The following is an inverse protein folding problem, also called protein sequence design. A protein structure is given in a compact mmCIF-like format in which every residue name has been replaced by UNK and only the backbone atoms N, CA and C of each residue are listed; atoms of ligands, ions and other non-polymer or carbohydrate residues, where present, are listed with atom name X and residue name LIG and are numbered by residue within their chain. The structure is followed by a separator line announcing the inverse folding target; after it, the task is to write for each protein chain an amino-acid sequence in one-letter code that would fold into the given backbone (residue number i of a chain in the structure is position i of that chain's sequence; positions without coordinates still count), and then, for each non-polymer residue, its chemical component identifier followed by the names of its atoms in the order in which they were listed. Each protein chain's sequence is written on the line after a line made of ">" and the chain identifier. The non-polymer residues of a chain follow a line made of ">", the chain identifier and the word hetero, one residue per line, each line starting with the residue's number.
data_IF_909115648188
#
_entry.id   IF_909115648188
#
_cell.length_a   1.000
_cell.length_b   1.000
_cell.length_c   1.000
_cell.angle_alpha   90.00
_cell.angle_beta   90.00
_cell.angle_gamma   90.00
#
_symmetry.space_group_name_H-M   'P 1'
#
loop_
_entity.id
_entity.type
_entity.pdbx_description
1 polymer ?
#
# COMPACT_ATOMS: atom_id res chain seq x y z
N UNK A 1 25.48 23.47 10.72
CA UNK A 1 25.93 22.90 9.04
C UNK A 1 24.73 22.51 8.80
N UNK A 2 24.24 23.28 8.02
CA UNK A 2 23.19 22.96 7.15
C UNK A 2 23.95 22.04 6.08
N UNK A 3 23.77 20.75 5.62
CA UNK A 3 24.09 19.93 4.98
C UNK A 3 22.15 20.61 4.06
N UNK A 4 22.71 21.59 3.37
CA UNK A 4 21.66 21.64 1.72
C UNK A 4 21.72 20.76 0.99
N UNK A 5 20.72 20.02 1.34
CA UNK A 5 20.19 18.47 0.83
C UNK A 5 19.77 18.95 -1.05
N UNK A 6 20.88 18.85 -1.70
CA UNK A 6 20.47 19.36 -3.51
C UNK A 6 19.53 18.48 -3.90
N UNK A 7 18.68 18.62 -3.53
CA UNK A 7 17.24 17.36 -3.87
C UNK A 7 17.49 17.65 -5.24
N UNK A 8 17.35 16.73 -6.50
CA UNK A 8 17.27 17.24 -7.90
C UNK A 8 16.18 16.46 -7.73
N UNK A 9 14.84 16.61 -8.35
CA UNK A 9 13.69 16.35 -8.21
C UNK A 9 13.88 15.63 -9.58
N UNK A 10 13.39 14.01 -10.55
CA UNK A 10 13.46 12.99 -11.33
C UNK A 10 13.30 13.93 -12.84
N UNK A 11 11.86 14.57 -12.50
CA UNK A 11 11.30 15.57 -13.40
C UNK A 11 11.51 17.31 -13.19
N UNK A 12 12.58 17.63 -13.87
CA UNK A 12 12.39 19.32 -13.42
C UNK A 12 11.18 20.27 -13.66
N UNK A 13 11.20 20.92 -13.06
CA UNK A 13 10.23 21.92 -12.71
C UNK A 13 9.89 22.71 -14.30
N UNK A 14 10.60 22.91 -15.11
CA UNK A 14 10.48 23.11 -16.43
C UNK A 14 9.76 22.51 -17.29
N UNK A 15 9.17 21.23 -17.00
CA UNK A 15 8.83 20.22 -18.04
C UNK A 15 7.39 20.10 -17.39
N UNK A 16 6.83 20.66 -18.33
CA UNK A 16 5.55 20.31 -18.19
C UNK A 16 4.94 18.59 -18.75
N UNK A 17 4.25 17.95 -18.40
CA UNK A 17 3.99 16.61 -18.66
C UNK A 17 2.89 16.50 -18.03
N UNK A 18 1.95 15.82 -18.80
CA UNK A 18 0.82 15.57 -18.47
C UNK A 18 0.30 14.41 -17.12
N UNK A 19 0.35 15.11 -15.84
CA UNK A 19 0.02 14.57 -14.62
C UNK A 19 -1.61 13.59 -14.27
N UNK A 20 -2.60 15.24 -14.15
CA UNK A 20 -4.20 14.93 -14.21
C UNK A 20 -4.54 14.96 -15.11
N UNK A 21 -4.82 13.91 -15.64
CA UNK A 21 -5.48 13.63 -16.69
C UNK A 21 -6.88 12.47 -16.77
N UNK A 22 -7.87 12.77 -17.19
CA UNK A 22 -9.36 12.08 -16.83
C UNK A 22 -8.54 10.39 -16.69
N UNK A 23 -7.96 10.46 -17.86
CA UNK A 23 -7.36 8.68 -18.20
C UNK A 23 -6.53 7.92 -16.84
N UNK A 24 -6.17 9.27 -16.25
CA UNK A 24 -5.34 8.58 -14.90
C UNK A 24 -6.26 8.71 -13.43
N UNK A 25 -6.89 9.63 -13.43
CA UNK A 25 -7.95 9.76 -12.28
C UNK A 25 -9.49 8.10 -12.38
N UNK A 26 -9.86 8.52 -13.82
CA UNK A 26 -11.05 7.20 -13.43
C UNK A 26 -9.90 5.89 -13.46
N UNK A 27 -8.91 5.34 -13.62
CA UNK A 27 -7.99 4.21 -14.00
C UNK A 27 -7.60 4.02 -12.39
N UNK A 28 -7.26 4.96 -11.70
CA UNK A 28 -6.86 5.20 -10.03
C UNK A 28 -7.88 5.41 -9.57
N UNK A 29 -9.57 5.51 -9.72
CA UNK A 29 -10.76 5.34 -8.98
C UNK A 29 -11.14 3.91 -9.08
N UNK A 30 -10.74 2.72 -10.30
CA UNK A 30 -11.21 1.97 -10.51
C UNK A 30 -10.08 1.16 -9.61
N UNK A 31 -9.22 1.28 -9.68
CA UNK A 31 -8.35 0.76 -8.98
C UNK A 31 -8.05 0.91 -7.41
N UNK A 32 -8.65 1.99 -7.03
CA UNK A 32 -9.11 2.41 -5.44
C UNK A 32 -10.32 1.04 -4.97
N UNK A 33 -11.30 1.22 -6.22
CA UNK A 33 -12.40 0.41 -5.55
C UNK A 33 -11.54 -1.05 -5.73
N UNK A 34 -10.93 -1.39 -6.54
CA UNK A 34 -10.64 -3.22 -6.51
C UNK A 34 -9.91 -3.49 -5.17
N UNK A 35 -8.85 -2.45 -4.89
CA UNK A 35 -7.79 -2.63 -3.68
C UNK A 35 -8.57 -2.78 -2.35
N UNK A 36 -9.35 -1.42 -2.26
CA UNK A 36 -9.92 -1.13 -1.29
C UNK A 36 -11.16 -2.63 -1.04
N UNK A 37 -11.66 -2.93 -1.81
CA UNK A 37 -12.91 -4.33 -1.38
C UNK A 37 -11.91 -5.40 -1.14
N UNK A 38 -10.66 -5.62 -2.00
CA UNK A 38 -9.65 -6.81 -1.66
C UNK A 38 -9.19 -6.38 -0.10
N UNK A 39 -8.97 -5.53 0.13
CA UNK A 39 -8.45 -5.52 1.60
C UNK A 39 -9.22 -5.03 2.69
N UNK A 40 -10.26 -4.69 2.36
CA UNK A 40 -11.69 -4.84 3.04
C UNK A 40 -12.33 -6.26 3.79
N UNK A 41 -12.22 -7.37 2.40
CA UNK A 41 -12.45 -8.48 2.15
C UNK A 41 -11.45 -9.47 3.28
N UNK A 42 -10.16 -9.01 2.95
CA UNK A 42 -8.85 -9.93 3.49
C UNK A 42 -8.71 -9.18 4.94
N UNK A 43 -8.93 -7.95 5.22
CA UNK A 43 -8.74 -7.93 6.54
C UNK A 43 -9.51 -8.03 7.39
N UNK A 44 -11.36 -8.17 7.33
CA UNK A 44 -12.40 -8.78 7.39
C UNK A 44 -12.13 -10.50 7.82
N UNK A 45 -11.23 -11.12 7.28
CA UNK A 45 -11.05 -12.56 6.92
C UNK A 45 -10.08 -13.04 7.81
N UNK A 46 -9.09 -12.15 7.66
CA UNK A 46 -7.54 -12.80 8.17
C UNK A 46 -6.91 -11.74 8.93
N UNK A 47 -7.57 -10.83 9.49
CA UNK A 47 -6.90 -9.55 10.43
C UNK A 47 -5.43 -8.94 9.66
N UNK A 48 -5.25 -9.16 8.36
CA UNK A 48 -4.10 -8.15 7.59
C UNK A 48 -4.65 -7.18 6.62
N UNK A 49 -3.81 -6.45 6.18
CA UNK A 49 -4.17 -5.61 4.53
C UNK A 49 -3.05 -6.03 4.23
N UNK A 50 -3.13 -5.76 2.74
CA UNK A 50 -1.83 -6.03 1.97
C UNK A 50 -1.69 -4.52 1.31
N UNK A 51 -0.28 -4.26 1.35
CA UNK A 51 -0.35 -2.70 0.42
C UNK A 51 -0.48 -3.00 -1.31
N UNK A 52 -1.14 -1.90 -1.58
CA UNK A 52 -1.33 -2.38 -3.33
C UNK A 52 -0.71 -0.92 -4.23
N UNK A 53 0.02 -0.68 -3.36
CA UNK A 53 1.09 0.65 -4.14
C UNK A 53 1.61 -0.27 -5.08
N UNK A 54 2.67 -1.51 -4.77
CA UNK A 54 3.25 -1.62 -5.70
C UNK A 54 2.55 -2.21 -7.27
N UNK A 55 1.56 -3.41 -6.84
CA UNK A 55 0.80 -3.67 -7.77
C UNK A 55 0.09 -2.68 -8.70
N UNK A 56 -0.27 -1.53 -8.08
CA UNK A 56 -1.32 -0.37 -8.64
C UNK A 56 -0.37 0.09 -9.75
N UNK A 57 0.63 0.77 -9.00
CA UNK A 57 2.11 0.89 -10.10
C UNK A 57 2.28 0.36 -11.08
N UNK A 58 2.32 -1.19 -11.42
CA UNK A 58 2.68 -2.25 -11.90
C UNK A 58 1.75 -2.42 -12.75
N UNK A 59 0.08 -2.37 -12.23
CA UNK A 59 -0.97 -1.92 -13.58
C UNK A 59 -1.28 -0.98 -14.06
N UNK A 60 -0.85 -0.11 -13.76
CA UNK A 60 -0.73 1.14 -14.41
C UNK A 60 0.16 0.78 -15.67
N UNK A 61 1.33 1.21 -15.10
CA UNK A 61 2.60 1.12 -16.73
C UNK A 61 1.78 0.12 -17.43
N UNK A 62 1.05 -0.98 -17.36
CA UNK A 62 0.41 -2.12 -18.13
C UNK A 62 -0.46 -1.41 -19.18
N UNK A 63 -1.37 -0.76 -18.56
CA UNK A 63 -2.34 -0.46 -18.77
C UNK A 63 -2.59 0.59 -19.62
N UNK A 64 -1.36 2.13 -19.09
CA UNK A 64 -1.41 3.30 -19.41
C UNK A 64 -0.37 3.11 -20.84
N UNK A 65 1.24 2.11 -20.42
CA UNK A 65 1.75 2.01 -21.48
C UNK A 65 1.98 1.27 -23.02
N UNK A 66 0.76 -0.39 -22.37
CA UNK A 66 0.76 -1.02 -23.57
C UNK A 66 -0.64 -0.83 -23.99
N UNK A 67 -1.72 -0.06 -23.46
CA UNK A 67 -3.36 -0.53 -23.74
C UNK A 67 -3.66 0.68 -24.28
N UNK A 68 -2.79 1.66 -23.99
CA UNK A 68 -2.90 3.00 -24.44
C UNK A 68 -2.40 3.92 -24.74
N UNK A 69 -1.02 2.89 -24.71
CA UNK A 69 0.21 3.52 -25.88
C UNK A 69 1.02 4.97 -25.58
N UNK A 70 0.56 5.48 -23.88
CA UNK A 70 0.84 6.72 -23.34
C UNK A 70 2.25 6.31 -22.42
N UNK A 71 3.50 7.38 -23.00
CA UNK A 71 4.15 7.20 -21.98
C UNK A 71 4.50 8.57 -21.41
N UNK A 72 3.82 8.65 -19.87
CA UNK A 72 3.39 9.59 -18.79
C UNK A 72 4.09 8.60 -17.62
N UNK A 73 5.30 9.16 -17.16
CA UNK A 73 5.46 8.78 -15.29
C UNK A 73 4.70 9.41 -14.92
N UNK A 74 4.09 10.47 -15.00
CA UNK A 74 3.36 11.30 -13.47
C UNK A 74 1.90 10.38 -13.81
N UNK A 75 1.69 10.09 -14.85
CA UNK A 75 0.38 9.80 -15.13
C UNK A 75 -0.24 8.53 -14.56
N UNK A 76 0.98 7.75 -14.39
CA UNK A 76 1.10 6.45 -13.63
C UNK A 76 1.28 6.37 -12.19
N UNK A 77 2.30 7.68 -12.05
CA UNK A 77 2.34 8.04 -10.51
C UNK A 77 1.45 8.36 -9.80
N UNK A 78 0.39 9.39 -10.64
CA UNK A 78 -1.02 10.01 -10.35
C UNK A 78 -2.13 8.22 -10.03
N UNK A 79 -2.36 7.37 -10.76
CA UNK A 79 -2.97 6.13 -10.99
C UNK A 79 -2.49 5.48 -9.97
N UNK A 80 -1.11 5.01 -9.25
CA UNK A 80 -0.66 4.27 -8.31
C UNK A 80 -1.38 5.07 -6.80
N UNK A 81 -0.99 6.38 -6.64
CA UNK A 81 -1.24 7.41 -5.54
C UNK A 81 -2.87 7.12 -5.31
N UNK A 82 -3.80 7.23 -6.89
CA UNK A 82 -5.39 6.75 -6.53
C UNK A 82 -5.92 5.87 -5.63
N UNK A 83 -5.14 5.15 -6.32
CA UNK A 83 -5.42 3.44 -6.40
C UNK A 83 -5.24 2.49 -4.74
N UNK A 84 -3.82 3.56 -4.16
CA UNK A 84 -3.53 3.22 -2.97
C UNK A 84 -3.94 3.91 -1.73
N UNK A 85 -4.84 5.16 -2.17
CA UNK A 85 -5.36 5.95 -1.18
C UNK A 85 -6.65 4.62 -0.96
N UNK A 86 -7.53 4.13 -2.07
CA UNK A 86 -8.50 3.25 -1.32
C UNK A 86 -8.21 2.37 -0.62
N UNK A 87 -6.96 1.42 -0.43
CA UNK A 87 -6.23 0.53 0.17
C UNK A 87 -6.13 0.95 1.29
N UNK A 88 -5.81 2.11 1.71
CA UNK A 88 -5.74 2.57 2.95
C UNK A 88 -6.50 3.52 3.68
N UNK A 89 -7.63 3.52 2.66
CA UNK A 89 -8.81 4.20 3.37
C UNK A 89 -9.77 2.92 4.05
N UNK A 90 -9.29 1.85 3.13
CA UNK A 90 -10.24 0.33 3.70
C UNK A 90 -9.14 -0.14 4.81
N UNK A 91 -8.23 -0.12 4.93
CA UNK A 91 -7.25 -0.54 6.31
C UNK A 91 -7.77 0.41 7.61
N UNK A 92 -7.98 1.17 7.38
CA UNK A 92 -8.54 2.31 8.56
C UNK A 92 -9.62 2.11 9.04
N UNK A 93 -10.35 1.98 7.91
CA UNK A 93 -12.16 1.74 8.84
C UNK A 93 -12.12 0.04 9.13
N UNK A 94 -11.43 -0.89 8.61
CA UNK A 94 -11.52 -2.15 9.04
C UNK A 94 -10.97 -2.21 10.51
N UNK A 95 -10.09 -1.85 11.07
CA UNK A 95 -9.45 -1.69 12.08
C UNK A 95 -10.40 -1.08 13.18
N UNK A 96 -11.13 -0.25 12.98
CA UNK A 96 -12.01 0.18 13.54
C UNK A 96 -13.52 0.48 13.79
N UNK A 97 -13.79 0.54 12.47
CA UNK A 97 -15.11 0.39 12.88
C UNK A 97 -15.80 -1.08 13.25
N UNK A 98 -15.41 -2.40 12.91
CA UNK A 98 -16.15 -3.79 13.70
C UNK A 98 -15.91 -3.69 15.54
N UNK A 99 -15.36 -2.95 16.40
CA UNK A 99 -15.26 -2.59 17.53
C UNK A 99 -16.81 -1.91 17.66
N UNK A 100 -17.25 -0.85 16.82
CA UNK A 100 -18.58 -0.48 16.78
C UNK A 100 -19.86 -1.24 16.87
N UNK A 101 -19.30 -2.50 15.88
CA UNK A 101 -20.96 -3.20 15.61
C UNK A 101 -20.64 -4.59 16.93
N UNK A 102 -19.44 -4.72 17.25
CA UNK A 102 -19.16 -5.72 18.14
C UNK A 102 -19.92 -5.30 19.73
N UNK A 103 -20.40 -3.68 20.03
CA UNK A 103 -20.44 -2.82 21.42
C UNK A 103 -22.07 -3.01 20.67
N UNK A 104 -22.41 -2.96 19.90
CA UNK A 104 -23.74 -3.15 19.49
C UNK A 104 -24.41 -3.87 19.39
N UNK A 105 -23.75 -5.13 19.28
CA UNK A 105 -24.08 -6.75 19.67
C UNK A 105 -24.27 -7.04 21.03
N UNK A 106 -23.75 -5.92 21.65
CA UNK A 106 -23.65 -6.32 22.99
C UNK A 106 -25.45 -5.74 23.77
N UNK A 107 -26.05 -6.43 24.63
CA UNK A 107 -27.10 -6.23 24.76
C UNK A 107 -26.64 -5.35 26.53
N UNK A 108 -27.43 -4.13 26.35
CA UNK A 108 -27.22 -3.31 27.36
C UNK A 108 -26.29 -2.55 26.76
N UNK A 109 -25.83 -1.96 25.90
CA UNK A 109 -24.17 -1.46 25.66
C UNK A 109 -25.04 0.20 25.20
N UNK A 110 -26.37 0.36 24.48
CA UNK A 110 -26.98 1.48 24.07
C UNK A 110 -25.85 1.98 22.90
N UNK A 111 -25.28 0.97 22.19
CA UNK A 111 -24.17 1.64 21.11
C UNK A 111 -25.50 0.77 19.72
N UNK A 112 -26.21 1.67 18.88
CA UNK A 112 -26.43 1.16 17.78
C UNK A 112 -25.37 1.52 16.51
N UNK A 113 -26.19 0.02 15.78
CA UNK A 113 -24.88 -0.39 14.97
C UNK A 113 -25.02 0.83 13.69
N UNK A 114 -23.33 1.51 13.23
CA UNK A 114 -23.70 2.47 12.55
C UNK A 114 -24.11 2.21 11.18
N UNK A 115 -25.12 2.98 10.47
CA UNK A 115 -25.41 2.93 9.11
C UNK A 115 -24.67 3.09 7.89
N UNK A 116 -24.84 2.96 6.45
CA UNK A 116 -23.67 2.90 5.65
C UNK A 116 -23.47 4.22 5.25
N UNK A 117 -24.14 5.45 5.24
CA UNK A 117 -24.19 7.01 5.29
C UNK A 117 -23.74 7.54 6.24
N UNK A 118 -23.46 6.62 7.72
CA UNK A 118 -22.65 7.51 8.53
C UNK A 118 -20.84 6.49 8.35
N UNK A 119 -21.02 5.69 8.23
CA UNK A 119 -19.57 4.71 7.40
C UNK A 119 -19.07 6.34 6.76
N UNK A 120 -19.77 5.61 5.36
CA UNK A 120 -19.20 6.55 4.37
C UNK A 120 -18.79 8.35 4.52
N UNK A 121 -19.56 8.92 5.66
CA UNK A 121 -19.63 10.67 6.05
C UNK A 121 -17.97 10.32 7.07
N UNK A 122 -17.77 9.30 7.79
CA UNK A 122 -16.33 8.88 8.58
C UNK A 122 -15.25 8.81 7.72
N UNK A 123 -15.85 7.85 6.81
CA UNK A 123 -14.57 7.52 5.97
C UNK A 123 -14.28 9.19 5.30
N UNK A 124 -15.12 9.77 4.35
CA UNK A 124 -14.64 11.37 3.55
C UNK A 124 -14.27 12.10 4.67
N UNK A 125 -14.72 12.54 5.88
CA UNK A 125 -14.27 13.35 6.54
C UNK A 125 -12.61 13.16 7.21
N UNK A 126 -12.57 11.98 7.42
CA UNK A 126 -11.06 11.01 7.74
C UNK A 126 -10.21 11.42 6.57
N UNK A 127 -10.52 11.11 5.73
CA UNK A 127 -9.93 11.20 3.74
C UNK A 127 -9.51 13.10 4.40
N UNK A 128 -10.37 14.04 4.34
CA UNK A 128 -10.03 15.22 4.44
C UNK A 128 -9.09 15.45 5.43
N UNK A 129 -9.45 15.12 6.38
CA UNK A 129 -8.55 15.37 7.67
C UNK A 129 -6.96 14.89 7.39
N UNK A 130 -6.68 13.89 7.16
CA UNK A 130 -5.56 12.95 6.24
C UNK A 130 -4.83 13.97 5.29
N UNK A 131 -5.71 14.85 4.15
CA UNK A 131 -4.73 15.43 3.69
C UNK A 131 -4.48 16.85 4.17
N UNK A 132 -5.39 17.17 5.03
CA UNK A 132 -5.35 19.35 5.81
C UNK A 132 -3.97 18.64 6.45
N UNK A 133 -3.28 17.35 7.14
CA UNK A 133 -2.99 17.41 8.01
C UNK A 133 -1.22 17.34 7.03
N UNK A 134 -1.01 16.84 6.10
CA UNK A 134 -0.62 16.13 5.37
C UNK A 134 0.30 17.20 4.29
N UNK A 135 -0.47 18.15 4.20
CA UNK A 135 -0.38 19.52 3.33
C UNK A 135 1.01 20.27 4.28
N UNK A 136 0.76 20.49 6.01
CA UNK A 136 1.66 21.12 5.99
C UNK A 136 2.71 20.51 6.44
N UNK A 137 2.94 18.78 7.03
CA UNK A 137 4.11 18.06 7.12
C UNK A 137 4.71 17.68 5.61
N UNK A 138 4.58 18.07 4.70
CA UNK A 138 5.01 17.67 3.67
C UNK A 138 6.68 18.17 3.36
N UNK A 139 6.64 19.08 3.35
CA UNK A 139 7.78 19.88 3.53
C UNK A 139 8.90 19.79 4.68
N UNK A 140 8.28 19.15 5.47
CA UNK A 140 9.43 18.62 6.53
C UNK A 140 9.69 17.65 6.59
N UNK A 141 8.70 16.43 6.42
CA UNK A 141 8.86 15.60 6.24
C UNK A 141 9.83 14.62 4.82
N UNK A 142 9.16 15.54 3.72
CA UNK A 142 9.72 14.33 2.23
C UNK A 142 10.57 15.53 1.80
N UNK A 143 10.79 17.00 1.67
CA UNK A 143 11.79 17.54 1.30
C UNK A 143 12.70 17.89 2.33
N UNK A 144 12.61 18.73 3.40
CA UNK A 144 13.67 18.93 4.23
C UNK A 144 14.25 17.31 4.83
N UNK A 145 13.59 16.34 5.14
CA UNK A 145 14.25 15.27 5.30
C UNK A 145 14.65 14.13 4.50
N UNK A 146 14.71 14.62 3.69
CA UNK A 146 14.77 13.74 1.96
C UNK A 146 15.99 12.90 2.19
N UNK A 147 16.60 11.42 2.66
CA UNK A 147 17.01 10.53 1.95
C UNK A 147 17.77 10.67 4.02
N UNK A 148 17.01 11.14 5.22
CA UNK A 148 17.28 10.94 5.96
C UNK A 148 16.07 9.74 6.68
N UNK A 149 14.92 10.33 6.44
CA UNK A 149 13.86 9.35 6.84
C UNK A 149 13.40 8.08 5.51
N UNK A 150 13.57 6.92 5.81
CA UNK A 150 13.66 5.47 5.06
C UNK A 150 12.07 5.66 4.89
N UNK A 151 11.56 5.70 3.94
CA UNK A 151 9.97 5.31 3.00
C UNK A 151 10.51 4.37 1.86
N UNK A 152 10.83 2.80 2.94
CA UNK A 152 10.88 1.20 1.74
C UNK A 152 9.56 1.56 0.85
N UNK A 153 8.54 1.68 1.23
CA UNK A 153 7.70 1.74 -0.21
C UNK A 153 7.85 2.10 -0.86
N UNK A 154 7.31 3.71 -0.56
CA UNK A 154 7.19 4.86 -1.61
C UNK A 154 8.90 4.69 -2.56
N UNK A 155 9.83 4.41 -2.11
CA UNK A 155 11.08 4.89 -2.52
C UNK A 155 10.87 3.20 -3.54
N UNK A 156 10.62 1.55 -3.37
CA UNK A 156 9.87 0.86 -4.27
C UNK A 156 8.73 1.07 -5.15
N UNK A 157 8.15 1.81 -5.08
CA UNK A 157 6.97 2.53 -5.83
C UNK A 157 7.95 3.24 -7.11
N UNK A 158 8.66 3.74 -6.31
CA UNK A 158 9.48 5.16 -7.44
C UNK A 158 10.07 3.79 -8.07
N UNK A 159 11.63 3.01 -7.92
CA UNK A 159 11.90 2.18 -8.78
C UNK A 159 11.36 1.71 -9.85
N UNK A 160 9.89 1.04 -9.23
CA UNK A 160 9.12 0.29 -10.29
C UNK A 160 8.68 1.58 -11.41
N UNK A 161 7.96 2.17 -10.70
CA UNK A 161 7.31 3.66 -12.28
C UNK A 161 8.88 3.85 -13.01
N UNK A 162 9.92 4.17 -12.22
CA UNK A 162 11.43 4.54 -13.01
C UNK A 162 11.60 3.49 -14.00
N UNK A 163 12.17 2.04 -13.82
CA UNK A 163 11.71 0.66 -14.27
C UNK A 163 11.08 0.69 -15.18
N UNK A 164 10.19 1.10 -15.33
CA UNK A 164 9.26 1.15 -16.56
C UNK A 164 9.40 2.06 -17.33
N UNK A 165 9.37 3.22 -17.09
CA UNK A 165 9.88 4.32 -18.13
C UNK A 165 11.32 3.92 -18.44
N UNK A 166 12.04 3.66 -17.98
CA UNK A 166 13.36 3.41 -19.14
C UNK A 166 13.34 1.78 -19.52
N UNK A 167 12.06 1.30 -19.16
CA UNK A 167 12.17 0.10 -20.12
C UNK A 167 13.08 -0.95 -20.29
N UNK A 168 13.53 -2.15 -21.43
CA UNK A 168 14.49 -2.81 -21.23
C UNK A 168 14.46 -3.97 -20.08
N UNK A 169 15.57 -3.98 -19.97
CA UNK A 169 16.05 -5.49 -18.90
C UNK A 169 15.70 -5.38 -17.48
N UNK A 170 15.41 -3.62 -16.76
CA UNK A 170 15.08 -3.36 -15.70
C UNK A 170 13.78 -3.36 -16.04
N UNK A 171 13.16 -3.02 -16.57
CA UNK A 171 11.29 -3.37 -16.47
C UNK A 171 11.53 -5.00 -16.84
N UNK A 172 11.42 -5.90 -17.21
CA UNK A 172 11.76 -7.28 -17.03
C UNK A 172 12.08 -8.28 -15.62
N UNK A 173 12.66 -7.77 -15.02
CA UNK A 173 12.90 -7.80 -13.34
C UNK A 173 12.43 -7.78 -12.76
N UNK A 174 11.22 -6.81 -12.91
CA UNK A 174 9.96 -6.18 -12.15
C UNK A 174 9.01 -7.17 -11.88
N UNK A 175 8.90 -7.10 -13.46
CA UNK A 175 7.65 -8.11 -14.27
C UNK A 175 7.89 -9.66 -14.12
N UNK A 176 9.18 -10.42 -13.83
CA UNK A 176 10.08 -11.47 -13.12
C UNK A 176 9.48 -11.33 -12.02
N UNK A 177 9.92 -10.70 -11.11
CA UNK A 177 9.38 -10.48 -9.34
C UNK A 177 7.69 -10.67 -9.36
N UNK A 178 7.35 -9.77 -9.74
CA UNK A 178 5.81 -10.05 -9.81
C UNK A 178 5.59 -11.40 -10.23
N UNK A 179 5.76 -12.44 -11.27
CA UNK A 179 4.99 -13.32 -11.66
C UNK A 179 6.24 -14.53 -10.30
N UNK A 180 6.78 -14.62 -10.03
CA UNK A 180 7.65 -15.32 -8.80
C UNK A 180 6.81 -15.22 -7.55
N UNK A 181 6.39 -14.06 -7.27
CA UNK A 181 5.44 -13.50 -6.59
C UNK A 181 4.24 -14.23 -6.48
N UNK A 182 3.56 -14.08 -7.79
CA UNK A 182 2.27 -14.50 -7.90
C UNK A 182 2.39 -16.10 -7.82
N UNK A 183 3.04 -16.28 -8.59
CA UNK A 183 3.47 -18.16 -8.38
C UNK A 183 3.57 -18.85 -6.78
N UNK A 184 4.12 -18.07 -5.80
CA UNK A 184 4.39 -18.23 -4.87
C UNK A 184 3.52 -18.05 -4.30
N UNK A 185 2.28 -16.84 -3.83
CA UNK A 185 1.12 -17.25 -3.24
C UNK A 185 0.26 -17.84 -3.86
N UNK A 186 -0.49 -18.23 -4.98
CA UNK A 186 -0.90 -19.37 -5.92
C UNK A 186 -0.42 -20.65 -5.44
N UNK A 187 0.25 -21.00 -5.02
CA UNK A 187 1.28 -22.30 -4.14
C UNK A 187 0.78 -22.27 -2.89
N UNK A 188 1.27 -20.94 -2.31
CA UNK A 188 0.97 -20.98 -0.56
C UNK A 188 -0.73 -21.29 -0.28
N UNK A 189 -1.17 -20.11 -1.39
CA UNK A 189 -2.79 -19.96 -0.98
C UNK A 189 -3.49 -20.33 -1.53
N UNK A 190 -3.42 -20.76 -2.77
CA UNK A 190 -4.57 -21.43 -4.06
C UNK A 190 -4.36 -22.77 -3.92
N UNK A 191 -3.33 -23.28 -3.89
CA UNK A 191 -3.38 -25.00 -3.92
C UNK A 191 -2.80 -25.39 -2.50
N UNK A 192 -2.48 -24.80 -1.74
CA UNK A 192 -2.45 -24.67 -0.14
C UNK A 192 -1.31 -25.95 -0.19
N UNK A 193 -0.41 -25.90 -0.67
CA UNK A 193 1.05 -26.95 -0.64
C UNK A 193 1.70 -26.84 0.54
N UNK A 194 1.73 -25.69 1.24
CA UNK A 194 2.34 -25.39 2.76
C UNK A 194 2.01 -24.42 3.33
N UNK A 195 1.90 -24.33 4.42
CA UNK A 195 0.96 -23.12 5.17
C UNK A 195 1.95 -21.54 5.00
N UNK A 196 0.68 -21.14 4.69
CA UNK A 196 1.42 -19.46 4.61
C UNK A 196 1.78 -18.69 6.09
N UNK A 197 1.33 -19.45 7.19
CA UNK A 197 1.49 -19.08 8.44
C UNK A 197 2.10 -20.18 9.19
N UNK A 198 3.27 -20.26 9.40
CA UNK A 198 3.81 -21.46 10.46
C UNK A 198 3.47 -20.61 12.32
N UNK A 199 2.66 -21.69 12.95
CA UNK A 199 2.26 -21.44 14.18
C UNK A 199 3.14 -22.67 15.00
N UNK A 200 3.31 -22.53 16.16
CA UNK A 200 3.89 -23.16 17.36
C UNK A 200 3.18 -23.07 18.42
N UNK A 201 2.36 -23.98 18.81
CA UNK A 201 1.12 -23.78 20.00
C UNK A 201 1.94 -24.17 20.93
N UNK A 202 2.27 -23.90 22.15
CA UNK A 202 3.01 -24.44 23.01
C UNK A 202 1.73 -24.83 24.37
N UNK A 203 0.88 -26.23 24.40
CA UNK A 203 0.32 -26.34 25.16
C UNK A 203 0.88 -27.23 26.67
N UNK A 204 0.58 -25.94 27.92
CA UNK A 204 1.24 -25.84 29.38
C UNK A 204 0.18 -26.12 30.18
N UNK A 205 0.89 -25.15 31.46
CA UNK A 205 -0.04 -24.36 32.43
C UNK A 205 -0.45 -23.30 32.00
N UNK A 206 0.53 -22.61 31.10
CA UNK A 206 0.14 -21.82 30.07
C UNK A 206 -0.07 -21.77 28.65
N UNK A 207 -1.12 -21.29 28.15
CA UNK A 207 -1.07 -21.57 26.62
C UNK A 207 -0.53 -20.32 26.05
N UNK A 208 0.36 -20.83 25.26
CA UNK A 208 0.93 -19.38 24.21
C UNK A 208 1.29 -19.79 23.25
N UNK A 209 1.05 -19.49 21.93
CA UNK A 209 1.06 -19.78 20.15
C UNK A 209 2.32 -18.45 19.71
N UNK A 210 3.12 -19.09 19.09
CA UNK A 210 4.04 -17.82 18.40
C UNK A 210 3.60 -18.69 16.96
N UNK A 211 3.56 -17.65 16.34
CA UNK A 211 3.48 -17.43 14.42
C UNK A 211 4.10 -16.25 14.02
N UNK A 212 4.29 -16.92 12.38
CA UNK A 212 5.15 -16.43 11.81
C UNK A 212 4.31 -16.01 10.45
N UNK A 213 3.90 -15.22 9.75
CA UNK A 213 3.82 -15.12 7.99
C UNK A 213 5.33 -15.17 7.68
N UNK A 214 4.93 -15.98 6.41
CA UNK A 214 5.69 -16.15 5.63
C UNK A 214 5.47 -15.49 4.06
N UNK A 215 5.45 -14.49 4.12
CA UNK A 215 5.44 -13.16 3.26
C UNK A 215 6.23 -12.63 2.14
N UNK A 216 6.50 -13.18 0.67
CA UNK A 216 7.60 -11.97 0.11
C UNK A 216 7.34 -10.72 0.14
N UNK A 217 6.62 -10.14 0.17
CA UNK A 217 6.66 -8.77 0.04
C UNK A 217 7.50 -8.42 1.19
N UNK A 218 6.63 -9.34 2.67
CA UNK A 218 7.01 -8.08 3.64
C UNK A 218 9.29 -8.46 4.00
N UNK A 219 9.52 -9.67 3.13
CA UNK A 219 10.89 -10.25 2.87
C UNK A 219 11.86 -8.73 2.17
N UNK A 220 10.53 -8.57 0.93
CA UNK A 220 11.35 -7.72 -0.26
C UNK A 220 11.53 -5.66 0.97
N UNK A 221 10.40 -5.50 1.68
CA UNK A 221 10.16 -4.55 2.51
C UNK A 221 11.66 -4.73 3.49
N UNK A 222 11.40 -5.98 3.96
CA UNK A 222 12.73 -6.15 4.71
C UNK A 222 14.42 -5.80 4.12
N UNK A 223 14.52 -6.12 3.37
CA UNK A 223 15.81 -6.04 2.30
C UNK A 223 15.65 -4.91 1.70
N UNK A 224 14.77 -3.91 1.47
CA UNK A 224 15.26 -2.67 1.07
C UNK A 224 15.72 -1.57 2.21
N UNK A 225 14.93 -1.78 3.44
CA UNK A 225 14.87 -0.87 5.07
C UNK A 225 16.51 -1.40 5.34
N UNK A 226 16.80 -2.70 5.24
CA UNK A 226 18.30 -3.32 5.87
C UNK A 226 17.98 -3.85 7.55
N UNK A 227 19.38 -4.27 7.90
CA UNK A 227 19.11 -4.68 8.68
C UNK A 227 18.51 -3.94 10.19
N UNK A 228 19.44 -2.41 10.60
CA UNK A 228 19.07 -1.98 10.98
C UNK A 228 17.07 -1.33 11.44
N UNK A 229 16.36 -0.86 10.07
CA UNK A 229 15.57 -0.68 10.50
C UNK A 229 14.26 -1.87 10.85
N UNK A 230 14.56 -2.77 10.02
CA UNK A 230 14.20 -4.49 10.46
C UNK A 230 14.34 -4.40 11.95
N UNK A 231 15.36 -4.44 12.54
CA UNK A 231 15.59 -4.74 13.66
C UNK A 231 14.43 -4.11 14.87
N UNK A 232 14.46 -2.39 14.66
CA UNK A 232 13.16 -1.85 14.97
C UNK A 232 11.47 -2.11 15.17
N UNK A 233 11.62 -2.90 13.83
CA UNK A 233 10.25 -3.33 13.33
C UNK A 233 10.31 -4.45 14.35
N UNK A 234 11.45 -5.33 14.86
CA UNK A 234 10.96 -6.61 14.99
C UNK A 234 11.23 -6.17 16.93
N UNK A 235 11.42 -5.58 17.17
CA UNK A 235 11.69 -5.60 18.52
C UNK A 235 10.48 -4.71 19.19
#
# INVERSE_FOLDING_TARGET
>A
MEKKNDFKPFISADKVLPEFTVTSVILGMILAVIFGGANAYLGLRVGMTVSASIPAAVISMGVIRVILKKDSILENNMVQTIGSAGESLAAGAIFTIPAIFIWASEKGSGVTAPSFVSIALIALCGGILGVLFMVPLRTALIVEEHGVLPYPEGTACAEVLLAGEEGGSKSKVVFAGLGIAAVYKFIADGLKLFPSEVEFSMQGQYTTSVGMDVLPALAGVGYICGVQVSSYLFA
#
